data_IF_089338738055
#
_entry.id   IF_089338738055
#
_cell.length_a   1.000
_cell.length_b   1.000
_cell.length_c   1.000
_cell.angle_alpha   90.00
_cell.angle_beta   90.00
_cell.angle_gamma   90.00
#
_symmetry.space_group_name_H-M   'P 1'
#
loop_
_entity.id
_entity.type
_entity.pdbx_description
1 polymer ?
#
# COMPACT_ATOMS: atom_id res chain seq x y z
N UNK A 1 -18.30 27.99 -3.43
CA UNK A 1 -18.16 27.64 -2.09
C UNK A 1 -19.48 26.22 -2.44
N UNK A 2 -19.49 25.45 -3.02
CA UNK A 2 -20.51 24.47 -2.92
C UNK A 2 -19.85 23.32 -2.68
N UNK A 3 -20.46 22.59 -1.46
CA UNK A 3 -20.07 22.20 -0.59
C UNK A 3 -19.16 20.92 -0.82
N UNK A 4 -17.83 20.18 -0.52
CA UNK A 4 -17.08 19.32 -0.73
C UNK A 4 -17.79 17.88 0.18
N UNK A 5 -18.70 18.09 0.75
CA UNK A 5 -19.55 17.50 1.27
C UNK A 5 -20.85 16.86 0.63
N UNK A 6 -21.06 17.39 -0.28
CA UNK A 6 -23.00 17.24 -1.44
C UNK A 6 -21.18 15.98 -2.62
N UNK A 7 -20.15 16.49 -2.48
CA UNK A 7 -19.27 15.51 -3.73
C UNK A 7 -19.19 13.83 -3.19
N UNK A 8 -18.92 14.39 -1.70
CA UNK A 8 -18.44 13.11 -0.86
C UNK A 8 -19.81 12.55 -0.55
N UNK A 9 -21.01 12.67 -0.33
CA UNK A 9 -22.30 11.74 -0.53
C UNK A 9 -22.39 11.02 -2.13
N UNK A 10 -22.08 11.88 -2.95
CA UNK A 10 -22.21 11.43 -4.52
C UNK A 10 -21.07 10.12 -4.84
N UNK A 11 -19.78 10.70 -4.32
CA UNK A 11 -19.00 9.95 -4.54
C UNK A 11 -19.54 8.69 -4.03
N UNK A 12 -19.47 8.59 -2.84
CA UNK A 12 -20.38 7.28 -2.17
C UNK A 12 -21.40 6.32 -2.01
N UNK A 13 -22.13 7.19 -2.86
CA UNK A 13 -23.29 6.37 -3.80
C UNK A 13 -22.93 5.84 -4.81
N UNK A 14 -21.62 6.60 -6.03
CA UNK A 14 -21.65 5.60 -7.08
C UNK A 14 -20.91 4.46 -6.64
N UNK A 15 -20.00 4.34 -5.34
CA UNK A 15 -19.09 2.94 -4.73
C UNK A 15 -20.56 2.10 -4.17
N UNK A 16 -21.20 2.40 -3.74
CA UNK A 16 -22.31 1.84 -3.42
C UNK A 16 -22.30 1.44 -1.25
N UNK A 17 -21.33 3.12 -1.32
CA UNK A 17 -21.13 3.62 -0.19
C UNK A 17 -22.69 4.59 0.67
N UNK A 18 -23.97 4.06 0.77
CA UNK A 18 -24.40 4.37 0.77
C UNK A 18 -24.65 4.70 2.54
N UNK A 19 -25.68 6.24 2.81
CA UNK A 19 -25.98 6.58 4.38
C UNK A 19 -26.95 4.56 4.96
N UNK A 20 -27.53 4.12 4.71
CA UNK A 20 -27.62 2.23 4.67
C UNK A 20 -26.68 1.48 4.84
N UNK A 21 -25.32 2.00 5.52
CA UNK A 21 -23.99 1.41 4.84
C UNK A 21 -24.07 -0.40 5.30
N UNK A 22 -23.90 -1.35 4.74
CA UNK A 22 -23.51 -2.56 5.21
C UNK A 22 -23.00 -2.51 6.20
N UNK A 23 -22.54 -3.58 6.78
CA UNK A 23 -21.38 -3.93 8.07
C UNK A 23 -20.45 -4.13 7.34
N UNK A 24 -19.15 -3.16 8.22
CA UNK A 24 -17.90 -3.33 8.20
C UNK A 24 -16.99 -4.48 6.92
N UNK A 25 -17.63 -5.15 6.85
CA UNK A 25 -17.07 -6.77 6.40
C UNK A 25 -17.74 -6.88 5.15
N UNK A 26 -19.08 -6.53 4.87
CA UNK A 26 -19.42 -6.18 3.95
C UNK A 26 -19.02 -5.11 2.52
N UNK A 27 -18.92 -3.67 3.41
CA UNK A 27 -18.29 -2.71 3.11
C UNK A 27 -16.53 -2.81 2.34
N UNK A 28 -15.75 -3.51 3.28
CA UNK A 28 -14.47 -3.95 2.55
C UNK A 28 -14.68 -4.70 1.48
N UNK A 29 -15.91 -5.84 1.21
CA UNK A 29 -16.03 -6.63 -0.39
C UNK A 29 -16.51 -5.61 -1.25
N UNK A 30 -17.20 -4.61 -1.09
CA UNK A 30 -17.83 -4.22 -2.20
C UNK A 30 -16.30 -2.92 -2.53
N UNK A 31 -15.82 -2.60 -1.98
CA UNK A 31 -14.49 -2.09 -1.80
C UNK A 31 -13.66 -2.87 -3.02
N UNK A 32 -13.34 -4.00 -2.65
CA UNK A 32 -12.61 -4.85 -3.05
C UNK A 32 -13.22 -4.83 -4.65
N UNK A 33 -14.49 -5.52 -4.65
CA UNK A 33 -15.19 -5.52 -6.22
C UNK A 33 -14.87 -4.18 -7.03
N UNK A 34 -15.42 -3.31 -6.50
CA UNK A 34 -15.18 -1.81 -7.20
C UNK A 34 -13.75 -1.89 -8.06
N UNK A 35 -12.74 -1.72 -6.82
CA UNK A 35 -11.27 -1.91 -7.03
C UNK A 35 -10.98 -2.96 -8.30
N UNK A 36 -11.05 -4.24 -7.76
CA UNK A 36 -10.94 -5.69 -9.14
C UNK A 36 -11.73 -4.90 -10.44
N UNK A 37 -12.49 -4.39 -10.48
CA UNK A 37 -13.24 -4.38 -11.61
C UNK A 37 -13.00 -3.21 -12.52
N UNK A 38 -11.91 -2.14 -11.89
CA UNK A 38 -11.58 -0.99 -12.53
C UNK A 38 -12.51 0.39 -12.29
N UNK A 39 -13.25 0.39 -11.66
CA UNK A 39 -14.59 0.80 -11.26
C UNK A 39 -14.22 2.68 -10.79
N UNK A 40 -13.54 2.18 -9.91
CA UNK A 40 -12.86 3.47 -9.30
C UNK A 40 -11.89 4.75 -10.12
N UNK A 41 -12.24 6.02 -10.25
CA UNK A 41 -11.45 7.14 -10.88
C UNK A 41 -11.67 8.47 -10.25
N UNK A 42 -10.40 9.21 -11.20
CA UNK A 42 -10.50 10.01 -10.89
C UNK A 42 -9.91 10.42 -9.13
N UNK A 43 -10.89 10.94 -8.56
CA UNK A 43 -10.91 11.90 -7.42
C UNK A 43 -11.64 10.57 -6.19
N UNK A 44 -12.45 9.85 -6.77
CA UNK A 44 -12.74 8.28 -5.85
C UNK A 44 -11.90 7.81 -5.46
N UNK A 45 -10.42 7.63 -5.87
CA UNK A 45 -9.40 6.95 -5.69
C UNK A 45 -9.07 7.29 -3.67
N UNK A 46 -9.04 8.52 -3.62
CA UNK A 46 -9.13 9.39 -2.30
C UNK A 46 -9.98 8.97 -1.22
N UNK A 47 -11.40 8.85 -1.76
CA UNK A 47 -12.06 8.08 -0.83
C UNK A 47 -12.47 7.06 -0.54
N UNK A 48 -12.06 6.05 -1.35
CA UNK A 48 -11.74 4.72 -1.09
C UNK A 48 -10.48 4.54 -0.14
N UNK A 49 -9.20 5.16 -0.60
CA UNK A 49 -7.87 5.35 0.67
C UNK A 49 -8.33 5.53 1.58
N UNK A 50 -9.12 6.77 2.03
CA UNK A 50 -10.28 7.07 3.43
C UNK A 50 -10.53 5.87 4.12
N UNK A 51 -11.52 5.26 3.20
CA UNK A 51 -12.70 4.28 3.88
C UNK A 51 -11.72 3.38 4.18
N UNK A 52 -10.65 2.65 3.53
CA UNK A 52 -10.29 1.35 3.45
C UNK A 52 -9.14 1.62 5.30
N UNK A 53 -8.72 2.99 5.83
CA UNK A 53 -8.48 3.59 6.59
C UNK A 53 -8.99 3.18 7.63
N UNK A 54 -10.56 3.98 7.65
CA UNK A 54 -11.38 3.69 8.84
C UNK A 54 -11.70 2.36 9.03
N UNK A 55 -12.15 1.62 7.85
CA UNK A 55 -12.13 -0.10 8.03
C UNK A 55 -11.25 -0.66 8.70
N UNK A 56 -9.64 -0.36 8.58
CA UNK A 56 -8.34 -0.65 9.38
C UNK A 56 -8.60 -0.64 10.59
N UNK A 57 -9.04 0.36 11.20
CA UNK A 57 -9.20 0.68 12.87
C UNK A 57 -10.78 0.25 12.98
N UNK A 58 -11.37 -0.47 12.60
CA UNK A 58 -12.96 -1.02 13.01
C UNK A 58 -12.69 -2.14 13.35
N UNK A 59 -12.69 -2.45 14.15
CA UNK A 59 -12.53 -3.83 14.84
C UNK A 59 -13.79 -5.05 13.88
N UNK A 60 -14.83 -4.66 13.75
CA UNK A 60 -16.21 -5.07 12.93
C UNK A 60 -15.58 -5.88 12.01
N UNK A 61 -14.78 -4.62 11.04
CA UNK A 61 -13.99 -4.85 9.72
C UNK A 61 -12.95 -5.77 9.28
N UNK A 62 -12.73 -6.52 10.74
CA UNK A 62 -11.25 -7.75 10.58
C UNK A 62 -11.66 -8.24 9.74
N UNK A 63 -10.33 -8.80 9.09
CA UNK A 63 -9.61 -9.34 8.42
C UNK A 63 -10.00 -10.83 8.29
N UNK A 64 -10.45 -11.09 9.44
CA UNK A 64 -10.10 -12.80 10.07
C UNK A 64 -11.39 -13.62 9.31
N UNK A 65 -12.83 -13.29 8.84
CA UNK A 65 -13.34 -13.73 8.12
C UNK A 65 -13.54 -13.62 6.94
N UNK A 66 -12.07 -12.51 6.10
CA UNK A 66 -12.41 -12.72 4.62
C UNK A 66 -10.72 -13.40 4.40
N UNK A 67 -9.70 -13.89 5.04
CA UNK A 67 -8.94 -13.78 4.56
C UNK A 67 -8.26 -15.63 5.76
N UNK A 68 -7.75 -16.08 4.42
CA UNK A 68 -7.23 -17.55 5.61
C UNK A 68 -5.98 -17.15 5.98
N UNK A 69 -5.83 -17.04 7.52
CA UNK A 69 -5.09 -16.54 8.20
C UNK A 69 -4.32 -17.40 9.14
N UNK A 70 -2.99 -17.70 9.37
CA UNK A 70 -2.67 -18.82 10.26
C UNK A 70 -2.08 -18.26 11.83
N UNK A 71 -2.76 -18.94 13.27
CA UNK A 71 -2.81 -18.66 14.11
C UNK A 71 -0.84 -18.95 14.20
N UNK A 72 -0.41 -17.64 15.55
CA UNK A 72 1.07 -17.81 15.78
C UNK A 72 1.07 -17.69 17.23
N UNK A 73 1.63 -18.69 18.24
CA UNK A 73 1.84 -17.92 19.37
C UNK A 73 3.45 -17.59 19.64
N UNK A 74 3.16 -16.16 20.06
CA UNK A 74 3.80 -15.85 20.90
C UNK A 74 5.27 -16.38 21.44
N UNK A 75 5.84 -16.41 21.29
CA UNK A 75 7.70 -17.30 22.16
C UNK A 75 8.61 -16.53 23.01
N UNK A 76 9.14 -17.01 24.31
CA UNK A 76 9.47 -16.26 25.04
C UNK A 76 10.84 -15.59 24.26
N UNK A 77 11.39 -14.40 23.99
CA UNK A 77 12.43 -13.86 23.33
C UNK A 77 11.63 -13.63 22.15
N UNK A 78 10.57 -13.54 21.64
CA UNK A 78 9.96 -12.43 20.40
C UNK A 78 9.72 -11.14 20.62
N UNK A 79 9.85 -10.23 18.91
CA UNK A 79 9.32 -9.41 19.05
C UNK A 79 8.56 -9.12 17.43
N UNK A 80 7.80 -8.34 17.36
CA UNK A 80 6.63 -8.12 15.90
C UNK A 80 8.23 -8.38 14.84
N UNK A 81 8.98 -7.51 15.15
CA UNK A 81 10.02 -7.37 14.06
C UNK A 81 10.56 -8.76 13.73
N UNK A 82 11.61 -9.60 14.50
CA UNK A 82 12.10 -10.80 14.33
C UNK A 82 11.14 -12.17 14.10
N UNK A 83 9.49 -11.91 14.37
CA UNK A 83 8.49 -12.15 13.40
C UNK A 83 8.59 -12.29 11.93
N UNK A 84 8.59 -10.90 12.01
CA UNK A 84 8.15 -10.44 10.57
C UNK A 84 9.60 -11.03 9.46
N UNK A 85 11.14 -10.80 10.16
CA UNK A 85 12.04 -10.36 9.50
C UNK A 85 13.11 -11.79 9.49
N UNK A 86 12.67 -12.82 10.76
CA UNK A 86 13.55 -13.66 10.87
C UNK A 86 12.83 -15.30 10.96
N UNK A 87 11.61 -15.30 11.82
CA UNK A 87 10.66 -16.34 11.95
C UNK A 87 9.70 -16.62 10.83
N UNK A 88 8.99 -15.91 10.23
CA UNK A 88 7.91 -15.92 9.47
C UNK A 88 8.75 -16.40 7.84
N UNK A 89 9.84 -15.54 7.68
CA UNK A 89 10.35 -15.71 6.34
C UNK A 89 11.27 -17.31 6.31
N UNK A 90 11.65 -17.95 7.67
CA UNK A 90 12.72 -19.17 7.69
C UNK A 90 11.08 -20.59 8.41
N UNK A 91 10.61 -20.31 8.45
CA UNK A 91 9.65 -20.78 8.94
C UNK A 91 7.82 -21.47 7.99
N UNK A 92 8.02 -20.28 7.21
CA UNK A 92 6.78 -19.99 6.41
C UNK A 92 7.06 -19.81 4.71
N UNK A 93 8.13 -19.21 4.80
CA UNK A 93 8.85 -18.66 3.52
C UNK A 93 8.03 -17.37 3.07
N UNK A 94 7.46 -16.62 3.93
CA UNK A 94 6.45 -15.61 3.60
C UNK A 94 7.52 -14.55 4.78
N UNK A 95 7.31 -13.23 3.65
CA UNK A 95 8.42 -12.04 3.72
C UNK A 95 6.45 -11.15 3.88
N UNK A 96 6.87 -10.61 5.13
CA UNK A 96 5.90 -9.71 6.07
C UNK A 96 6.50 -8.42 6.42
N UNK A 97 5.68 -7.53 6.89
CA UNK A 97 5.87 -6.29 8.07
C UNK A 97 5.32 -6.10 8.93
N UNK A 98 5.44 -5.42 9.73
CA UNK A 98 5.41 -5.26 10.86
C UNK A 98 3.87 -4.61 10.95
N UNK A 99 3.50 -3.42 10.00
CA UNK A 99 2.34 -2.70 9.92
C UNK A 99 1.45 -3.55 9.20
N UNK A 100 1.90 -4.89 8.51
CA UNK A 100 0.84 -5.64 7.63
C UNK A 100 0.15 -6.67 9.32
N UNK A 101 1.18 -7.15 10.13
CA UNK A 101 0.66 -7.92 10.81
C UNK A 101 -0.20 -6.90 11.88
N UNK A 102 0.50 -5.59 12.35
CA UNK A 102 -0.74 -4.96 13.23
C UNK A 102 -1.75 -4.68 12.81
N UNK A 103 -1.96 -4.42 11.50
CA UNK A 103 -3.30 -4.42 10.69
C UNK A 103 -4.22 -5.56 11.01
N UNK A 104 -3.70 -6.65 10.61
CA UNK A 104 -4.56 -8.16 10.67
C UNK A 104 -4.81 -8.43 12.21
N UNK A 105 -4.22 -7.72 13.08
CA UNK A 105 -4.40 -8.16 14.44
C UNK A 105 -4.84 -6.68 15.41
N UNK A 106 -5.56 -5.90 14.69
CA UNK A 106 -5.69 -4.40 14.91
C UNK A 106 -5.32 -3.92 16.03
N UNK A 107 -3.76 -3.92 16.13
CA UNK A 107 -2.72 -3.52 17.41
C UNK A 107 -2.59 -1.95 16.56
N UNK A 108 -2.16 -1.41 18.07
CA UNK A 108 -1.62 0.40 17.51
C UNK A 108 -0.15 0.00 17.90
N UNK A 109 0.28 -0.83 18.46
CA UNK A 109 2.16 -0.74 18.58
C UNK A 109 2.55 -1.86 18.34
N UNK A 110 3.64 -2.12 18.24
CA UNK A 110 4.93 -3.58 17.89
C UNK A 110 4.68 -4.44 19.21
N UNK A 111 3.84 -4.26 20.19
CA UNK A 111 4.41 -4.80 21.39
C UNK A 111 3.75 -5.73 21.39
N UNK A 112 4.42 -7.21 21.91
CA UNK A 112 3.58 -8.43 21.88
C UNK A 112 4.06 -9.20 23.35
N UNK A 113 3.45 -10.29 23.39
CA UNK A 113 3.39 -10.88 25.16
C UNK A 113 3.85 -12.37 24.76
N UNK A 114 4.76 -12.89 25.58
CA UNK A 114 4.95 -14.23 25.57
C UNK A 114 3.04 -14.62 26.10
N UNK A 115 2.93 -15.84 25.00
CA UNK A 115 1.42 -17.08 25.01
C UNK A 115 0.50 -16.22 24.23
N UNK A 116 0.59 -14.49 23.75
CA UNK A 116 -0.25 -14.15 22.52
C UNK A 116 -0.49 -14.74 21.54
N UNK A 117 -1.38 -15.19 20.97
CA UNK A 117 -1.73 -15.45 19.98
C UNK A 117 -1.81 -14.20 18.69
N UNK A 118 -1.30 -13.92 18.19
CA UNK A 118 -1.36 -13.48 16.83
C UNK A 118 -1.56 -14.36 15.37
N UNK A 119 -2.91 -13.20 14.52
CA UNK A 119 -2.75 -13.92 13.51
C UNK A 119 -2.11 -13.59 12.18
N UNK A 120 -1.50 -14.39 11.68
CA UNK A 120 -0.63 -13.93 10.12
C UNK A 120 -0.98 -14.55 9.36
N UNK A 121 -0.70 -14.07 7.93
CA UNK A 121 -1.51 -14.48 6.34
C UNK A 121 -0.59 -15.24 6.23
N UNK A 122 -1.24 -16.21 5.43
CA UNK A 122 -1.12 -17.31 4.61
C UNK A 122 -0.37 -17.05 3.22
N UNK A 123 -0.51 -16.18 2.67
CA UNK A 123 0.19 -15.89 1.45
C UNK A 123 0.53 -14.07 1.39
N UNK A 124 1.47 -14.07 0.58
CA UNK A 124 2.31 -12.56 0.53
C UNK A 124 1.32 -11.53 -0.28
N UNK A 125 1.32 -10.49 0.21
CA UNK A 125 0.97 -8.73 -0.05
C UNK A 125 1.49 -8.88 -1.66
N UNK A 126 1.03 -8.75 -2.25
CA UNK A 126 1.23 -8.02 -3.91
C UNK A 126 0.41 -6.70 -4.28
N UNK A 127 0.90 -5.86 -4.86
CA UNK A 127 1.00 -4.41 -5.35
C UNK A 127 0.30 -4.73 -6.65
N UNK A 128 -0.68 -4.06 -6.84
CA UNK A 128 -1.51 -4.18 -8.28
C UNK A 128 -1.32 -2.23 -8.89
N UNK A 129 -1.51 -2.32 -9.66
CA UNK A 129 -1.01 -1.02 -10.90
C UNK A 129 -1.86 -0.23 -11.42
N UNK A 130 -3.33 0.35 -11.25
CA UNK A 130 -4.34 0.77 -12.82
C UNK A 130 -3.30 1.81 -13.62
N UNK A 131 -2.94 1.92 -14.69
CA UNK A 131 -2.14 3.06 -14.96
C UNK A 131 -3.34 3.96 -16.02
N UNK A 132 -4.42 2.93 -16.17
CA UNK A 132 -5.94 3.88 -16.58
C UNK A 132 -5.91 5.13 -15.62
N UNK A 133 -6.15 4.45 -14.75
CA UNK A 133 -7.13 5.02 -13.17
C UNK A 133 -6.27 5.97 -12.17
N UNK A 134 -4.88 5.90 -12.21
CA UNK A 134 -3.58 6.62 -11.58
C UNK A 134 -4.20 5.96 -10.14
N UNK A 135 -4.26 4.40 -10.05
CA UNK A 135 -4.56 3.89 -8.65
C UNK A 135 -3.50 2.65 -8.40
N UNK A 136 -2.79 2.61 -7.25
CA UNK A 136 -2.32 1.47 -6.65
C UNK A 136 -2.90 0.89 -5.52
N UNK A 137 -3.46 -0.41 -5.58
CA UNK A 137 -3.72 -0.90 -4.55
C UNK A 137 -2.86 -2.48 -3.97
N UNK A 138 -2.71 -2.30 -2.47
CA UNK A 138 -2.32 -3.52 -1.68
C UNK A 138 -3.36 -4.78 -1.57
N UNK A 139 -3.09 -5.56 -2.10
CA UNK A 139 -4.18 -7.02 -2.08
C UNK A 139 -3.46 -7.78 -1.04
N UNK A 140 -4.12 -8.83 -0.22
CA UNK A 140 -3.41 -10.05 0.70
C UNK A 140 -4.50 -10.50 0.05
N UNK A 141 -4.34 -11.64 -0.63
CA UNK A 141 -4.89 -12.60 -1.58
C UNK A 141 -6.65 -11.86 -2.26
N UNK A 142 -7.67 -12.04 -1.90
CA UNK A 142 -8.72 -10.73 -2.70
C UNK A 142 -8.62 -10.45 -2.05
N UNK A 143 -8.51 -9.84 -0.98
CA UNK A 143 -8.83 -8.61 -0.04
C UNK A 143 -8.18 -7.07 -0.40
N UNK A 144 -8.94 -6.10 -0.59
CA UNK A 144 -7.76 -4.96 -0.45
C UNK A 144 -7.48 -4.28 1.04
N UNK A 145 -6.26 -4.49 1.03
CA UNK A 145 -5.97 -4.18 2.53
C UNK A 145 -5.21 -2.33 2.44
N UNK A 146 -5.10 -1.94 1.07
CA UNK A 146 -4.86 -0.55 1.20
C UNK A 146 -4.80 0.09 -0.12
N UNK A 147 -5.13 0.98 -0.83
CA UNK A 147 -5.58 1.61 -1.91
C UNK A 147 -5.27 3.20 -2.08
N UNK A 148 -4.61 3.83 -3.30
CA UNK A 148 -3.82 5.14 -3.06
C UNK A 148 -3.98 5.44 -4.42
N UNK A 149 -4.20 6.86 -4.68
CA UNK A 149 -4.20 7.38 -5.93
C UNK A 149 -2.85 7.72 -6.44
N UNK A 150 -1.86 7.66 -7.53
CA UNK A 150 -0.87 7.84 -7.36
C UNK A 150 -0.37 8.66 -9.10
N UNK A 151 0.73 9.31 -8.88
CA UNK A 151 1.46 9.64 -10.00
C UNK A 151 2.33 9.03 -11.23
N UNK A 152 2.52 9.22 -12.36
CA UNK A 152 2.85 8.36 -13.25
C UNK A 152 3.61 8.71 -14.32
N UNK A 153 4.59 7.84 -14.81
CA UNK A 153 5.14 8.53 -15.91
C UNK A 153 4.66 9.10 -17.27
N UNK A 154 5.39 10.27 -17.63
CA UNK A 154 4.73 10.73 -18.51
C UNK A 154 5.15 10.37 -19.97
N UNK A 155 4.68 10.26 -21.21
CA UNK A 155 4.62 9.55 -22.68
C UNK A 155 4.58 8.06 -22.47
N UNK A 156 3.85 7.08 -21.16
CA UNK A 156 3.88 6.41 -20.82
C UNK A 156 4.69 5.64 -20.23
N UNK A 157 5.76 6.19 -20.16
CA UNK A 157 6.99 5.42 -19.62
C UNK A 157 7.18 4.39 -18.00
N UNK A 158 5.91 4.67 -17.16
CA UNK A 158 6.07 3.28 -16.30
C UNK A 158 6.49 2.32 -16.93
N UNK A 159 6.63 1.56 -16.48
CA UNK A 159 6.71 0.28 -17.22
C UNK A 159 5.97 -0.93 -16.94
N UNK A 160 5.36 -1.59 -17.94
CA UNK A 160 4.35 -2.80 -17.98
C UNK A 160 5.23 -3.83 -17.98
N UNK A 161 4.63 -4.63 -16.68
CA UNK A 161 4.86 -6.31 -16.03
C UNK A 161 5.16 -6.58 -15.07
N UNK A 162 5.51 -7.70 -14.55
CA UNK A 162 5.91 -7.84 -13.04
C UNK A 162 7.11 -7.77 -12.46
N UNK A 163 6.85 -6.75 -11.38
CA UNK A 163 7.97 -6.51 -10.94
C UNK A 163 8.42 -6.96 -8.84
N UNK A 164 9.44 -6.64 -8.24
CA UNK A 164 10.12 -7.29 -7.00
C UNK A 164 10.61 -5.94 -6.58
N UNK A 165 9.57 -6.02 -5.08
CA UNK A 165 10.42 -4.53 -4.42
C UNK A 165 11.77 -5.51 -3.60
N UNK A 166 12.54 -4.58 -4.48
CA UNK A 166 14.19 -5.33 -3.56
C UNK A 166 14.80 -3.89 -2.98
N UNK A 167 14.23 -3.07 -2.99
CA UNK A 167 14.97 -2.10 -1.99
C UNK A 167 14.20 -0.93 -1.82
N UNK A 168 14.61 -0.61 0.07
CA UNK A 168 13.65 0.04 0.84
C UNK A 168 14.12 1.28 1.84
N UNK A 169 13.78 2.14 1.19
CA UNK A 169 14.71 3.10 2.12
C UNK A 169 13.70 4.29 2.90
N UNK A 170 13.86 4.70 4.28
CA UNK A 170 13.59 6.05 4.72
C UNK A 170 14.49 7.45 4.40
N UNK A 171 13.53 8.70 4.22
CA UNK A 171 14.55 9.67 4.03
C UNK A 171 15.25 9.61 3.20
N UNK A 172 15.11 8.79 1.78
CA UNK A 172 16.30 8.61 0.41
C UNK A 172 17.11 9.66 -0.11
N UNK A 173 17.92 9.29 -0.17
CA UNK A 173 18.94 10.52 -1.22
C UNK A 173 18.33 9.63 -2.45
N UNK A 174 18.86 11.05 -3.71
CA UNK A 174 18.31 10.97 -4.96
C UNK A 174 19.53 10.88 -5.55
N UNK A 175 19.87 9.28 -6.36
CA UNK A 175 21.23 9.49 -7.36
C UNK A 175 20.43 9.81 -8.77
N UNK A 176 20.74 10.50 -9.44
CA UNK A 176 20.28 11.00 -10.89
C UNK A 176 21.91 11.34 -11.73
N UNK A 177 22.24 10.72 -12.87
CA UNK A 177 23.24 11.37 -13.63
C UNK A 177 24.37 10.93 -12.93
N UNK A 178 24.78 10.21 -11.98
CA UNK A 178 25.77 10.26 -11.09
C UNK A 178 26.13 10.97 -9.85
N UNK A 179 25.20 12.40 -9.76
CA UNK A 179 25.25 13.25 -8.64
C UNK A 179 24.42 12.31 -7.20
N UNK A 180 24.72 12.55 -6.01
CA UNK A 180 23.81 12.49 -5.09
C UNK A 180 23.05 13.49 -4.58
N UNK A 181 21.90 13.79 -4.80
CA UNK A 181 20.96 14.82 -3.92
C UNK A 181 20.35 14.44 -2.98
N UNK A 182 20.97 14.84 -1.54
CA UNK A 182 20.86 14.42 -0.10
C UNK A 182 18.73 14.53 0.03
N UNK A 183 18.43 13.90 1.25
CA UNK A 183 17.26 14.04 1.02
C UNK A 183 17.10 15.21 2.30
N UNK A 184 16.01 16.07 2.14
CA UNK A 184 16.06 17.42 2.41
C UNK A 184 16.41 18.56 1.30
N UNK A 185 17.01 18.03 0.72
CA UNK A 185 17.54 19.12 -0.59
C UNK A 185 16.07 19.42 -1.52
N UNK A 186 16.05 20.15 -1.31
CA UNK A 186 14.70 21.17 -2.78
C UNK A 186 14.78 19.98 -3.60
N UNK A 187 15.86 19.58 -4.26
CA UNK A 187 16.00 19.00 -5.83
C UNK A 187 15.65 17.46 -5.26
N UNK A 188 15.59 17.10 -4.36
CA UNK A 188 15.27 15.65 -3.83
C UNK A 188 13.79 15.53 -4.16
N UNK A 189 13.23 14.69 -5.88
CA UNK A 189 12.37 13.99 -5.75
C UNK A 189 11.47 12.93 -4.84
N UNK A 190 12.27 12.02 -4.26
CA UNK A 190 11.74 10.58 -3.81
C UNK A 190 10.74 11.03 -2.91
N UNK A 191 10.91 12.18 -2.06
CA UNK A 191 9.84 12.29 -0.59
C UNK A 191 10.34 11.60 -0.11
N UNK A 192 9.57 10.76 0.82
CA UNK A 192 9.93 10.31 2.35
C UNK A 192 10.14 9.08 2.20
N UNK A 193 10.08 8.22 1.40
CA UNK A 193 10.10 6.73 1.07
C UNK A 193 10.68 6.02 -0.40
N UNK A 194 11.26 5.43 -0.24
CA UNK A 194 11.53 4.27 -1.62
C UNK A 194 11.09 3.19 -1.55
N UNK A 195 10.45 2.47 -2.51
CA UNK A 195 10.28 1.11 -2.84
C UNK A 195 10.77 0.66 -3.94
N UNK A 196 12.27 0.76 -4.36
CA UNK A 196 12.84 0.07 -5.03
C UNK A 196 12.28 -1.20 -6.22
N UNK A 197 12.19 -1.00 -7.75
CA UNK A 197 12.35 -2.23 -7.98
C UNK A 197 13.54 -3.10 -8.21
N UNK A 198 13.52 -4.48 -8.64
CA UNK A 198 14.73 -5.01 -8.69
C UNK A 198 14.82 -4.90 -10.07
N UNK A 199 15.87 -4.50 -10.50
CA UNK A 199 16.68 -3.81 -11.53
C UNK A 199 16.99 -5.03 -12.54
N UNK A 200 16.39 -4.72 -13.63
CA UNK A 200 16.25 -5.92 -14.82
C UNK A 200 16.68 -5.25 -16.41
N UNK A 201 16.34 -5.78 -16.81
CA UNK A 201 16.91 -5.48 -18.72
C UNK A 201 15.47 -4.30 -18.82
N UNK A 202 15.76 -3.24 -19.25
CA UNK A 202 14.68 -1.99 -19.31
C UNK A 202 14.47 -1.42 -18.24
N UNK A 203 14.87 -1.21 -16.84
CA UNK A 203 13.91 -1.92 -15.56
C UNK A 203 15.23 -1.34 -14.53
N UNK A 204 15.89 -0.24 -14.53
CA UNK A 204 16.84 -0.08 -13.93
C UNK A 204 16.30 1.60 -13.19
N UNK A 205 16.91 1.75 -11.86
CA UNK A 205 16.23 2.65 -10.77
C UNK A 205 14.74 3.15 -10.98
N UNK A 206 13.71 2.44 -11.45
CA UNK A 206 12.30 2.06 -11.16
C UNK A 206 11.84 1.97 -9.90
N UNK A 207 10.34 2.75 -9.34
CA UNK A 207 10.39 2.13 -8.13
C UNK A 207 9.30 3.06 -7.67
N UNK A 208 8.94 2.78 -6.83
CA UNK A 208 7.26 3.86 -6.19
C UNK A 208 8.26 4.78 -5.27
N UNK A 209 7.74 5.88 -4.82
CA UNK A 209 8.27 6.58 -4.22
C UNK A 209 7.19 7.81 -3.63
N UNK A 210 7.97 8.75 -2.33
CA UNK A 210 6.90 9.71 -2.28
C UNK A 210 7.08 10.50 -3.36
N UNK A 211 6.48 12.24 -2.94
CA UNK A 211 6.75 13.25 -4.02
C UNK A 211 7.98 14.43 -3.50
N UNK A 212 8.45 15.52 -4.06
CA UNK A 212 8.35 17.10 -3.48
C UNK A 212 7.31 17.77 -4.19
N UNK A 213 6.48 17.11 -5.24
CA UNK A 213 5.54 17.48 -5.60
C UNK A 213 4.20 17.14 -5.78
N UNK A 214 3.22 16.85 -4.72
CA UNK A 214 2.11 16.28 -4.25
C UNK A 214 0.92 16.86 -4.85
N UNK A 215 1.12 18.04 -5.73
CA UNK A 215 0.34 18.19 -6.94
C UNK A 215 0.23 17.54 -8.44
N UNK A 216 1.14 16.67 -8.53
CA UNK A 216 1.50 15.76 -9.68
C UNK A 216 1.03 14.14 -9.51
N UNK A 217 0.53 14.10 -8.27
CA UNK A 217 -0.43 12.90 -8.24
C UNK A 217 -1.57 12.69 -8.72
N UNK A 218 -2.05 11.50 -9.26
CA UNK A 218 -3.05 11.87 -10.06
C UNK A 218 -2.72 12.20 -11.97
N UNK A 219 -1.22 12.73 -12.29
CA UNK A 219 -1.15 12.87 -13.38
C UNK A 219 0.24 12.12 -13.70
N UNK A 220 0.01 12.49 -15.36
CA UNK A 220 1.55 11.99 -16.08
C UNK A 220 3.08 12.93 -15.73
N UNK A 221 3.36 13.11 -14.82
CA UNK A 221 4.72 13.62 -14.87
C UNK A 221 5.90 13.15 -14.50
N UNK A 222 5.44 12.10 -14.36
CA UNK A 222 7.17 11.45 -13.72
C UNK A 222 8.07 11.28 -14.70
N UNK A 223 9.28 10.87 -14.64
CA UNK A 223 10.23 10.29 -15.09
C UNK A 223 9.86 8.78 -15.59
N UNK A 224 8.99 8.12 -15.03
CA UNK A 224 8.81 6.49 -15.11
C UNK A 224 8.58 6.05 -13.74
N UNK A 225 9.09 6.44 -12.33
CA UNK A 225 8.90 6.16 -11.61
C UNK A 225 6.84 6.42 -10.94
N UNK A 226 6.92 4.92 -9.83
CA UNK A 226 5.26 5.73 -9.36
C UNK A 226 5.39 6.90 -8.06
N UNK A 227 4.76 7.93 -8.19
CA UNK A 227 4.56 8.98 -7.50
C UNK A 227 3.30 8.70 -6.46
N UNK A 228 3.42 8.88 -4.92
CA UNK A 228 2.25 8.95 -4.21
C UNK A 228 2.48 10.43 -3.37
N UNK A 229 1.70 10.54 -2.48
CA UNK A 229 1.88 11.59 -1.47
C UNK A 229 2.59 10.77 -0.43
N UNK A 230 3.22 12.01 -0.02
CA UNK A 230 4.57 11.28 1.32
C UNK A 230 4.02 10.48 2.25
N UNK A 231 2.67 11.13 3.19
CA UNK A 231 1.53 9.98 4.17
C UNK A 231 1.82 8.78 3.01
N UNK A 232 0.76 9.00 2.01
CA UNK A 232 0.38 7.58 1.63
C UNK A 232 1.49 6.20 1.52
N UNK A 233 2.44 7.01 0.55
CA UNK A 233 3.95 5.63 0.84
C UNK A 233 4.63 5.96 1.97
N UNK A 234 4.74 6.41 3.21
CA UNK A 234 4.87 6.24 4.25
C UNK A 234 3.76 4.86 5.14
N UNK A 235 2.19 4.94 4.45
CA UNK A 235 1.72 4.09 5.35
C UNK A 235 2.14 2.87 4.39
N UNK A 236 2.25 2.76 2.83
CA UNK A 236 2.63 1.64 2.50
C UNK A 236 3.89 0.90 2.76
N UNK A 237 4.83 1.50 3.47
CA UNK A 237 6.04 1.32 2.93
C UNK A 237 5.49 0.34 4.59
N UNK A 238 5.08 0.61 5.50
CA UNK A 238 4.55 0.12 6.75
C UNK A 238 4.14 -1.70 5.98
N UNK A 239 3.58 -1.81 5.24
CA UNK A 239 2.62 -2.87 5.06
C UNK A 239 3.74 -3.78 3.71
N UNK A 240 4.63 -3.02 2.83
CA UNK A 240 5.39 -4.32 1.77
C UNK A 240 6.22 -4.36 2.42
N UNK A 241 6.96 -5.64 2.15
CA UNK A 241 8.55 -6.53 3.09
C UNK A 241 9.04 -6.23 1.69
N UNK A 242 10.33 -6.33 1.56
CA UNK A 242 11.11 -7.17 0.40
C UNK A 242 10.90 -7.70 0.16
N UNK A 243 10.36 -8.12 -1.70
CA UNK A 243 10.45 -9.49 -2.77
C UNK A 243 8.53 -9.06 -2.95
N UNK A 244 7.97 -8.50 -2.57
CA UNK A 244 6.67 -8.04 -2.68
C UNK A 244 6.41 -7.86 -3.71
N UNK A 245 5.98 -8.64 -4.91
CA UNK A 245 5.22 -8.24 -6.31
C UNK A 245 4.69 -7.09 -6.44
N UNK A 246 4.77 -6.63 -7.67
CA UNK A 246 4.45 -5.47 -8.05
C UNK A 246 3.93 -5.53 -9.75
N UNK A 247 2.36 -5.96 -10.07
CA UNK A 247 2.07 -6.06 -11.53
C UNK A 247 1.64 -4.24 -12.07
N UNK A 248 2.06 -4.45 -12.59
CA UNK A 248 1.52 -3.21 -13.98
C UNK A 248 1.25 -3.79 -15.11
N UNK A 249 -0.11 -3.54 -15.74
CA UNK A 249 -0.44 -4.36 -16.68
C UNK A 249 -0.43 -3.38 -18.20
#
# INVERSE_FOLDING_TARGET
>A
MGSAQGDWEAGRLALGLSQHAPDPASRRQMLGHALSSHAVQGDEWDLVSQELRQLAHDPRASLHGLLELLPYTVRPGDSLWKLCNRTLPKERDLAVETGLIRLINGMSSDMVHPGQTLLVPREPLRLEVDRTQHGLVAWLGPVPVAAYRIGLGKENRTPSGSFLIEDRQENPDWYFQGRRIPFGDPRNVLGTRWLGFQDGPGVVGYGIHGTSAPESVGGDESMGCIRMRNADVEELFELVPRGTEVSIP
#
